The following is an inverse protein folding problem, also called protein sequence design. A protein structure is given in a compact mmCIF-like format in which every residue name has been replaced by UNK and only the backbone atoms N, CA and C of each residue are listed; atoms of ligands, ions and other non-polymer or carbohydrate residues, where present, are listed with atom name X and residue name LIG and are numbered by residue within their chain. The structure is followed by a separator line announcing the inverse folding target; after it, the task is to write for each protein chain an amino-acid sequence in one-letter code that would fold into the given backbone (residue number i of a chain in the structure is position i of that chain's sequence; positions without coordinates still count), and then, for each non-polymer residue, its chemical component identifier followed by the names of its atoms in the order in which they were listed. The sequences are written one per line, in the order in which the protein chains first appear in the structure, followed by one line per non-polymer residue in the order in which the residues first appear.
data_IF_439865793769
#
_entry.id   IF_439865793769
#
_cell.length_a   1.000
_cell.length_b   1.000
_cell.length_c   1.000
_cell.angle_alpha   90.00
_cell.angle_beta   90.00
_cell.angle_gamma   90.00
#
_symmetry.space_group_name_H-M   'P 1'
#
loop_
_entity.id
_entity.type
_entity.pdbx_description
1 polymer ?
#
# COMPACT_ATOMS: atom_id res chain seq x y z
N UNK A 1 -16.90 -0.21 8.21
CA UNK A 1 -17.50 -0.86 7.28
C UNK A 1 -17.55 -2.65 7.83
N UNK A 2 -19.01 -3.47 7.19
CA UNK A 2 -19.07 -4.80 7.69
C UNK A 2 -18.38 -5.68 6.52
N UNK A 3 -17.81 -6.55 7.47
CA UNK A 3 -17.27 -7.61 7.08
C UNK A 3 -18.08 -9.02 6.13
N UNK A 4 -18.93 -8.90 5.22
CA UNK A 4 -19.36 -9.95 5.15
C UNK A 4 -18.64 -11.37 4.59
N UNK A 5 -19.27 -12.23 4.11
CA UNK A 5 -18.94 -13.32 3.68
C UNK A 5 -17.85 -13.37 2.32
N UNK A 6 -18.31 -12.29 1.25
CA UNK A 6 -17.51 -11.83 0.34
C UNK A 6 -16.36 -11.06 0.25
N UNK A 7 -16.05 -10.42 1.73
CA UNK A 7 -14.73 -9.76 2.32
C UNK A 7 -14.28 -10.75 2.83
N UNK A 8 -14.49 -11.91 3.67
CA UNK A 8 -13.46 -12.89 4.34
C UNK A 8 -13.24 -14.01 3.03
N UNK A 9 -14.04 -13.86 2.29
CA UNK A 9 -13.52 -15.07 0.83
C UNK A 9 -12.43 -14.17 0.76
N UNK A 10 -12.49 -13.16 0.25
CA UNK A 10 -11.16 -12.50 -0.65
C UNK A 10 -10.14 -12.37 0.41
N UNK A 11 -9.93 -12.21 1.72
CA UNK A 11 -9.30 -11.96 2.24
C UNK A 11 -8.60 -13.48 2.65
N UNK A 12 -9.38 -14.62 2.85
CA UNK A 12 -8.70 -15.76 2.43
C UNK A 12 -7.75 -15.94 1.36
N UNK A 13 -7.82 -16.07 -0.14
CA UNK A 13 -8.05 -15.27 -1.18
C UNK A 13 -5.93 -15.19 -1.31
N UNK A 14 -6.41 -13.71 -0.40
CA UNK A 14 -4.90 -13.14 -0.34
C UNK A 14 -3.87 -14.04 0.43
N UNK A 15 -4.26 -14.40 1.82
CA UNK A 15 -3.74 -15.03 2.76
C UNK A 15 -3.76 -16.86 1.78
N UNK A 16 -3.86 -16.99 0.91
CA UNK A 16 -3.40 -18.42 0.10
C UNK A 16 -2.41 -18.13 -0.43
N UNK A 17 -1.74 -17.43 -1.26
CA UNK A 17 -0.84 -17.04 -1.83
C UNK A 17 0.17 -16.98 -1.41
N UNK A 18 1.11 -18.02 -2.13
CA UNK A 18 2.04 -18.36 -1.45
C UNK A 18 3.37 -17.23 -1.16
N UNK A 19 3.67 -16.71 -2.48
CA UNK A 19 4.68 -15.66 -2.88
C UNK A 19 4.11 -14.62 -3.39
N UNK A 20 5.25 -13.39 -3.87
CA UNK A 20 4.60 -12.29 -4.51
C UNK A 20 4.17 -12.36 -5.63
N UNK A 21 4.64 -13.41 -6.45
CA UNK A 21 4.25 -13.58 -8.15
C UNK A 21 2.52 -14.30 -7.80
N UNK A 22 2.29 -15.11 -7.64
CA UNK A 22 0.80 -15.37 -6.96
C UNK A 22 0.01 -14.48 -6.42
N UNK A 23 0.15 -13.43 -5.56
CA UNK A 23 0.04 -12.16 -4.59
C UNK A 23 -0.41 -11.27 -6.05
N UNK A 24 0.43 -10.73 -6.83
CA UNK A 24 0.46 -10.01 -8.09
C UNK A 24 -0.44 -10.54 -8.96
N UNK A 25 -0.40 -11.82 -9.01
CA UNK A 25 -1.30 -12.33 -10.50
C UNK A 25 -2.70 -12.05 -9.75
N UNK A 26 -3.15 -12.41 -8.45
CA UNK A 26 -4.52 -12.24 -7.35
C UNK A 26 -4.42 -10.90 -7.44
N UNK A 27 -4.18 -9.95 -7.66
CA UNK A 27 -4.16 -8.71 -7.70
C UNK A 27 -4.33 -8.19 -9.06
N UNK A 28 -3.96 -8.75 -10.10
CA UNK A 28 -4.55 -7.80 -11.53
C UNK A 28 -5.14 -8.46 -11.92
N UNK A 29 -5.61 -9.74 -11.39
CA UNK A 29 -6.85 -10.73 -11.72
C UNK A 29 -7.95 -9.56 -11.01
N UNK A 30 -7.82 -9.26 -10.28
CA UNK A 30 -9.03 -8.85 -9.22
C UNK A 30 -9.56 -7.30 -10.15
N UNK A 31 -8.27 -6.12 -10.14
CA UNK A 31 -8.53 -5.25 -9.90
C UNK A 31 -7.76 -4.38 -11.38
N UNK A 32 -8.52 -3.27 -11.62
CA UNK A 32 -7.65 -2.75 -13.00
C UNK A 32 -6.45 -1.90 -12.77
N UNK A 33 -5.43 -1.79 -13.69
CA UNK A 33 -4.83 -0.91 -13.50
C UNK A 33 -4.37 0.29 -12.81
N UNK A 34 -5.41 1.01 -12.77
CA UNK A 34 -5.86 2.27 -12.45
C UNK A 34 -5.76 1.67 -10.66
N UNK A 35 -6.87 1.09 -10.73
CA UNK A 35 -7.14 0.68 -9.15
C UNK A 35 -5.64 0.38 -8.51
N UNK A 36 -4.99 -0.72 -9.23
CA UNK A 36 -3.52 -0.91 -8.69
C UNK A 36 -2.63 0.04 -8.34
N UNK A 37 -2.53 0.73 -9.25
CA UNK A 37 -1.61 2.27 -9.19
C UNK A 37 -1.84 3.00 -8.10
N UNK A 38 -3.30 3.23 -7.65
CA UNK A 38 -3.92 4.02 -6.56
C UNK A 38 -3.14 3.47 -5.06
N UNK A 39 -3.60 1.59 -5.38
CA UNK A 39 -3.28 1.00 -4.28
C UNK A 39 -1.68 1.45 -3.76
N UNK A 40 -0.54 1.05 -4.43
CA UNK A 40 0.51 0.88 -4.53
C UNK A 40 1.30 2.23 -3.95
N UNK A 41 0.38 3.10 -4.87
CA UNK A 41 0.68 5.03 -4.54
C UNK A 41 0.20 5.14 -2.71
N UNK A 42 -0.60 4.54 -2.23
CA UNK A 42 -1.16 4.68 -0.90
C UNK A 42 0.14 3.75 -0.13
N UNK A 43 0.46 2.77 0.07
CA UNK A 43 1.90 2.12 0.30
C UNK A 43 3.43 2.64 0.35
N UNK A 44 3.52 3.54 -0.89
CA UNK A 44 4.72 4.03 -0.92
C UNK A 44 5.05 5.49 -0.53
N UNK A 45 3.80 6.29 -0.50
CA UNK A 45 3.72 7.56 -0.03
C UNK A 45 3.26 7.93 1.63
N UNK A 46 3.11 6.68 1.87
CA UNK A 46 2.65 6.20 3.55
C UNK A 46 4.35 5.75 3.90
N UNK A 47 5.15 5.19 3.60
CA UNK A 47 6.80 4.62 3.42
C UNK A 47 6.87 5.76 3.53
N UNK A 48 7.20 7.30 2.54
CA UNK A 48 8.02 7.88 2.37
C UNK A 48 7.64 8.71 3.42
N UNK A 49 6.26 9.23 4.04
CA UNK A 49 5.75 9.77 4.88
C UNK A 49 6.51 9.38 6.68
N UNK A 50 6.44 8.02 7.18
CA UNK A 50 7.27 7.52 7.76
C UNK A 50 8.76 7.68 8.09
N UNK A 51 9.11 7.73 6.65
CA UNK A 51 11.21 7.61 6.29
C UNK A 51 11.20 9.57 6.67
N UNK A 52 10.64 10.46 6.61
CA UNK A 52 10.44 11.87 6.87
C UNK A 52 10.65 12.51 6.15
N UNK A 53 10.18 11.98 4.56
CA UNK A 53 10.55 13.02 3.48
C UNK A 53 9.21 13.78 3.31
N UNK A 54 9.45 15.03 2.78
CA UNK A 54 9.01 16.09 2.37
C UNK A 54 8.04 15.75 1.67
N UNK A 55 6.44 16.64 1.47
CA UNK A 55 5.82 16.43 0.53
C UNK A 55 6.44 16.83 -0.80
N UNK A 56 7.29 17.99 -0.96
CA UNK A 56 7.73 18.35 -2.19
C UNK A 56 8.48 17.19 -2.88
N UNK A 57 9.09 16.33 -1.88
CA UNK A 57 10.36 15.00 -1.98
C UNK A 57 9.20 14.26 -3.11
N UNK A 58 8.02 14.01 -2.10
CA UNK A 58 7.06 12.74 -2.40
C UNK A 58 6.39 13.11 -4.12
N UNK A 59 6.13 14.93 -4.08
CA UNK A 59 5.54 14.96 -5.25
C UNK A 59 6.62 14.88 -6.22
N UNK A 60 8.05 15.09 -6.06
CA UNK A 60 8.81 14.85 -7.27
C UNK A 60 9.04 13.22 -7.65
N UNK A 61 8.82 12.70 -6.95
CA UNK A 61 9.29 11.48 -6.72
C UNK A 61 8.19 10.68 -7.18
N UNK A 62 6.79 11.11 -7.23
CA UNK A 62 5.25 10.02 -7.03
C UNK A 62 4.65 10.77 -8.43
N UNK A 63 4.96 12.13 -8.50
CA UNK A 63 3.73 13.13 -9.53
C UNK A 63 2.47 13.16 -9.00
N UNK A 64 2.38 12.63 -7.59
CA UNK A 64 1.08 12.86 -7.31
C UNK A 64 0.87 14.76 -6.29
N UNK A 65 -0.59 14.89 -6.70
CA UNK A 65 -0.53 16.25 -6.41
C UNK A 65 -0.14 16.47 -4.31
N UNK A 66 -0.15 17.73 -4.12
CA UNK A 66 -0.15 17.75 -2.91
C UNK A 66 -1.34 17.38 -1.87
N UNK A 67 -2.79 17.54 -2.51
CA UNK A 67 -4.12 17.36 -1.93
C UNK A 67 -3.91 16.18 -1.87
N UNK A 68 -3.47 14.98 -2.70
CA UNK A 68 -3.34 13.62 -2.82
C UNK A 68 -2.45 13.37 -2.14
N UNK A 69 -1.57 13.76 -1.26
CA UNK A 69 -0.35 13.70 -0.24
C UNK A 69 -0.89 13.79 1.04
N UNK A 70 -1.36 14.99 1.27
CA UNK A 70 -2.16 15.88 2.43
C UNK A 70 -3.35 14.06 2.70
N UNK A 71 -4.02 13.79 2.20
CA UNK A 71 -5.18 13.05 1.64
C UNK A 71 -4.31 12.01 2.57
N UNK A 72 -3.41 11.16 1.70
CA UNK A 72 -2.88 10.28 2.16
C UNK A 72 -2.31 9.87 3.85
N UNK A 73 -1.91 11.36 4.25
CA UNK A 73 -1.13 11.33 5.30
C UNK A 73 -2.03 11.66 6.19
N UNK A 74 -3.64 12.07 6.09
CA UNK A 74 -4.46 12.13 6.79
C UNK A 74 -5.02 10.97 7.65
N UNK A 75 -5.23 9.92 6.42
CA UNK A 75 -5.60 8.79 6.87
C UNK A 75 -4.51 7.77 7.34
N UNK A 76 -3.37 7.77 7.16
CA UNK A 76 -2.02 7.35 7.81
C UNK A 76 -2.36 7.54 9.25
N UNK A 77 -2.57 9.02 9.56
CA UNK A 77 -2.75 9.23 11.36
C UNK A 77 -4.34 8.91 11.82
N UNK A 78 -5.42 8.67 10.97
CA UNK A 78 -6.11 8.30 11.54
C UNK A 78 -6.37 7.05 11.92
N UNK A 79 -5.50 5.90 10.87
CA UNK A 79 -5.71 4.91 10.96
C UNK A 79 -4.07 4.49 10.79
N UNK A 80 -3.82 3.51 11.67
CA UNK A 80 -2.09 2.90 11.65
C UNK A 80 -2.02 1.31 11.25
N UNK A 81 -3.09 1.61 10.17
CA UNK A 81 -2.89 -0.42 9.94
C UNK A 81 -1.46 0.09 8.88
N UNK A 82 -1.47 0.39 8.00
CA UNK A 82 -0.72 0.62 6.69
C UNK A 82 0.93 0.92 7.66
N UNK A 83 1.15 2.07 8.09
CA UNK A 83 2.09 2.12 9.21
C UNK A 83 2.73 0.69 9.86
N UNK A 84 1.78 -0.15 10.39
CA UNK A 84 1.80 -1.39 11.29
C UNK A 84 2.72 -2.00 10.03
N UNK A 85 1.68 -2.59 8.87
CA UNK A 85 2.13 -3.57 7.88
C UNK A 85 3.68 -2.79 7.27
N UNK A 86 4.04 -2.06 7.34
CA UNK A 86 5.29 -1.09 6.77
C UNK A 86 6.33 -1.64 7.72
N UNK A 87 5.96 -1.36 9.27
CA UNK A 87 6.89 -2.09 10.36
C UNK A 87 6.99 -3.37 10.45
N UNK A 88 6.10 -4.30 10.34
CA UNK A 88 6.39 -5.48 9.89
C UNK A 88 7.38 -6.40 8.65
N UNK A 89 7.22 -5.36 7.66
CA UNK A 89 8.42 -5.97 6.70
C UNK A 89 9.01 -5.40 6.66
N UNK A 90 9.92 -4.10 7.31
CA UNK A 90 10.69 -4.01 7.52
C UNK A 90 11.81 -4.75 8.49
N UNK A 91 11.19 -5.44 9.41
CA UNK A 91 11.47 -5.92 10.79
C UNK A 91 11.77 -7.66 10.07
N UNK A 92 11.12 -8.04 9.35
CA UNK A 92 11.21 -9.53 8.61
C UNK A 92 12.21 -9.44 7.30
N UNK A 93 12.89 -8.05 6.91
CA UNK A 93 13.51 -7.81 6.00
C UNK A 93 12.65 -8.26 4.33
N UNK A 94 11.41 -8.10 4.29
CA UNK A 94 10.43 -9.19 3.19
C UNK A 94 10.94 -7.76 2.31
N UNK A 95 11.10 -6.44 2.55
CA UNK A 95 10.88 -4.95 1.58
C UNK A 95 12.08 -4.83 0.85
N UNK A 96 12.22 -4.73 0.04
CA UNK A 96 13.18 -4.39 -0.61
C UNK A 96 12.68 -3.00 -1.88
N UNK A 97 13.37 -2.05 -1.70
CA UNK A 97 13.18 -0.57 -2.12
C UNK A 97 13.17 -0.45 -3.90
N UNK A 98 14.43 -1.68 -4.47
CA UNK A 98 14.98 -1.52 -5.77
C UNK A 98 13.75 -2.21 -6.24
N UNK A 99 13.33 -2.97 -5.94
CA UNK A 99 11.91 -3.43 -6.98
C UNK A 99 10.56 -2.40 -7.28
N UNK A 100 10.52 -1.23 -6.58
CA UNK A 100 9.63 -0.14 -6.62
C UNK A 100 9.40 0.13 -8.04
#
# INVERSE_FOLDING_TARGET
MERTERYSLMCQAFLSAGNADECADLLEALCTDKELKQMANRFLVTKMLKENYTFREINDHTHLSSTTIAQISKKMQADDTIPKILDKLETTGKWDDRKL
#
